data_IF_911692030445
#
_entry.id   IF_911692030445
#
_cell.length_a   1.000
_cell.length_b   1.000
_cell.length_c   1.000
_cell.angle_alpha   90.00
_cell.angle_beta   90.00
_cell.angle_gamma   90.00
#
_symmetry.space_group_name_H-M   'P 1'
#
loop_
_entity.id
_entity.type
_entity.pdbx_description
1 polymer ?
#
# COMPACT_ATOMS: atom_id res chain seq x y z
N UNK A 1 0.74 -8.58 5.06
CA UNK A 1 1.10 -7.30 5.23
C UNK A 1 1.39 -6.89 3.69
N UNK A 2 0.39 -5.52 3.63
CA UNK A 2 0.69 -4.83 2.42
C UNK A 2 1.53 -4.03 2.47
N UNK A 3 2.28 -3.07 1.35
CA UNK A 3 3.26 -2.08 1.32
C UNK A 3 2.92 -1.29 0.34
N UNK A 4 2.27 0.33 0.38
CA UNK A 4 2.70 0.59 -0.59
C UNK A 4 3.48 2.16 -0.73
N UNK A 5 4.93 1.99 -1.34
CA UNK A 5 6.03 2.58 -0.89
C UNK A 5 5.69 4.34 -1.49
N UNK A 6 6.24 5.25 -1.10
CA UNK A 6 6.20 6.24 -1.68
C UNK A 6 7.36 7.53 -1.27
N UNK A 7 7.26 8.24 -2.14
CA UNK A 7 8.40 9.50 -1.76
C UNK A 7 8.74 10.04 -0.39
N UNK A 8 7.56 10.04 0.38
CA UNK A 8 7.47 10.89 1.50
C UNK A 8 6.81 9.80 2.75
N UNK A 9 5.82 8.97 2.12
CA UNK A 9 5.19 8.41 2.95
C UNK A 9 4.77 7.05 2.58
N UNK A 10 4.63 5.96 2.88
CA UNK A 10 5.14 5.04 2.74
C UNK A 10 3.55 4.03 3.45
N UNK A 11 1.88 3.72 2.55
CA UNK A 11 0.85 3.06 3.56
C UNK A 11 1.61 1.41 3.59
N UNK A 12 0.92 1.37 4.78
CA UNK A 12 1.09 -0.22 5.63
C UNK A 12 -0.35 -0.60 6.13
N UNK A 13 -0.67 -1.98 5.29
CA UNK A 13 -1.77 -2.45 6.06
C UNK A 13 -1.03 -3.83 6.37
N UNK A 14 -1.86 -4.52 7.59
CA UNK A 14 -2.57 -5.54 8.55
C UNK A 14 -3.26 -6.64 7.74
N UNK A 15 -2.97 -7.71 7.67
CA UNK A 15 -3.93 -8.77 7.43
C UNK A 15 -3.97 -9.37 8.36
N UNK A 16 -5.24 -9.78 9.22
CA UNK A 16 -4.74 -11.36 9.76
C UNK A 16 -6.61 -12.03 9.41
N UNK A 17 -6.27 -13.20 9.20
CA UNK A 17 -7.41 -13.87 8.75
C UNK A 17 -8.42 -13.26 7.55
N UNK A 18 -7.51 -12.89 6.84
CA UNK A 18 -8.03 -12.08 5.49
C UNK A 18 -8.72 -10.81 5.58
N UNK A 19 -8.76 -10.08 7.07
CA UNK A 19 -9.36 -9.13 7.86
C UNK A 19 -8.30 -7.95 7.97
N UNK A 20 -8.79 -6.96 7.43
CA UNK A 20 -7.62 -5.64 7.80
C UNK A 20 -7.43 -5.65 9.64
N UNK A 21 -6.45 -5.42 10.24
CA UNK A 21 -6.07 -5.26 11.28
C UNK A 21 -5.55 -4.19 11.93
N UNK A 22 -4.91 -3.45 10.87
CA UNK A 22 -3.94 -2.50 11.12
C UNK A 22 -3.84 -1.61 9.68
N UNK A 23 -4.17 -0.38 9.71
CA UNK A 23 -3.17 0.17 8.90
C UNK A 23 -2.91 1.51 9.08
N UNK A 24 -1.73 1.85 8.19
CA UNK A 24 -0.84 3.38 8.78
C UNK A 24 -0.16 4.04 7.90
N UNK A 25 0.61 5.26 8.01
CA UNK A 25 1.74 5.70 7.19
C UNK A 25 2.58 5.52 7.95
N UNK A 26 4.18 5.38 7.21
CA UNK A 26 5.01 5.55 7.97
C UNK A 26 6.03 6.29 6.90
N UNK A 27 6.96 7.32 7.24
CA UNK A 27 7.82 8.00 6.72
C UNK A 27 8.84 7.65 6.10
N UNK A 28 8.89 8.20 4.34
CA UNK A 28 10.35 6.79 4.11
C UNK A 28 11.08 7.69 4.78
N UNK A 29 12.75 6.56 4.64
CA UNK A 29 13.63 7.03 5.06
C UNK A 29 14.45 8.04 4.07
N UNK A 30 14.41 8.19 2.80
CA UNK A 30 15.57 9.04 2.17
C UNK A 30 14.99 10.20 1.69
N UNK A 31 14.03 10.57 2.22
CA UNK A 31 13.48 12.28 2.23
C UNK A 31 14.00 12.99 3.31
N UNK A 32 13.48 12.34 4.70
CA UNK A 32 13.99 13.23 6.09
C UNK A 32 14.45 12.18 7.14
N UNK A 33 15.81 12.26 7.78
CA UNK A 33 16.19 12.19 8.92
C UNK A 33 15.27 11.46 9.64
N UNK A 34 15.38 10.15 9.97
CA UNK A 34 14.24 9.10 10.89
C UNK A 34 13.63 9.73 12.14
N UNK A 35 12.30 10.24 11.03
CA UNK A 35 11.54 11.34 12.74
C UNK A 35 10.62 9.70 13.02
N UNK A 36 11.30 9.76 13.96
CA UNK A 36 11.17 7.84 15.10
C UNK A 36 9.83 7.56 15.30
N UNK A 37 8.85 8.68 15.23
CA UNK A 37 7.65 8.70 16.03
C UNK A 37 6.76 7.35 15.85
N UNK A 38 6.49 6.94 14.46
CA UNK A 38 5.38 6.27 14.05
C UNK A 38 5.93 4.67 14.05
N UNK A 39 7.04 4.42 13.80
CA UNK A 39 7.99 3.55 14.06
C UNK A 39 7.83 2.56 14.89
N UNK A 40 7.50 3.64 15.86
CA UNK A 40 7.49 2.49 17.35
C UNK A 40 6.42 1.69 17.83
N UNK A 41 4.78 2.03 16.61
CA UNK A 41 3.50 1.01 16.29
C UNK A 41 3.91 -0.27 16.00
N UNK A 42 4.87 -0.14 14.76
CA UNK A 42 5.25 -0.58 13.98
C UNK A 42 6.56 -1.85 14.58
N UNK A 43 7.29 -1.27 15.79
CA UNK A 43 8.99 -1.73 15.51
C UNK A 43 8.42 -2.89 17.13
N UNK A 44 7.32 -3.10 17.56
CA UNK A 44 6.64 -4.00 18.76
C UNK A 44 5.64 -4.95 17.52
N UNK A 45 5.55 -4.59 16.33
CA UNK A 45 5.03 -5.97 16.00
C UNK A 45 6.14 -7.25 15.51
N UNK A 46 5.76 -8.12 16.06
CA UNK A 46 7.10 -9.12 15.43
C UNK A 46 7.50 -9.42 14.28
N UNK A 47 8.26 -9.59 14.00
CA UNK A 47 8.45 -10.52 12.40
C UNK A 47 7.67 -11.69 11.97
N UNK A 48 6.48 -10.73 12.43
CA UNK A 48 5.09 -12.02 12.31
C UNK A 48 4.25 -11.91 11.22
N UNK A 49 4.79 -11.23 9.83
CA UNK A 49 4.12 -11.09 9.08
C UNK A 49 4.70 -12.37 8.24
N UNK A 50 3.81 -13.26 7.89
CA UNK A 50 4.10 -14.65 7.31
C UNK A 50 3.91 -14.40 6.06
N UNK A 51 3.72 -13.62 5.08
CA UNK A 51 3.09 -13.18 4.06
C UNK A 51 3.11 -11.69 3.43
N UNK A 52 4.26 -10.83 2.54
CA UNK A 52 4.13 -9.36 2.30
C UNK A 52 3.83 -9.25 0.84
N UNK A 53 2.91 -8.73 0.34
CA UNK A 53 2.86 -7.98 -1.26
C UNK A 53 3.05 -6.45 -0.76
N UNK A 54 4.22 -6.27 -2.44
CA UNK A 54 4.50 -4.88 -2.55
C UNK A 54 4.31 -4.37 -3.70
N UNK A 55 3.87 -3.42 -4.15
CA UNK A 55 3.52 -2.73 -5.12
C UNK A 55 5.44 -2.45 -5.65
N UNK A 56 5.04 -2.69 -6.72
CA UNK A 56 6.89 -2.38 -7.78
C UNK A 56 6.50 -1.53 -8.16
N UNK A 57 6.66 -0.36 -8.17
CA UNK A 57 7.10 0.94 -9.14
C UNK A 57 7.16 0.69 -10.86
N UNK A 58 6.80 1.37 -11.21
CA UNK A 58 7.05 1.22 -12.95
C UNK A 58 7.41 2.59 -13.54
N UNK A 59 8.00 2.67 -14.11
CA UNK A 59 7.80 3.93 -15.29
C UNK A 59 6.76 3.54 -16.27
N UNK A 60 6.09 4.24 -16.60
CA UNK A 60 5.05 4.15 -18.26
C UNK A 60 5.31 5.09 -18.67
N UNK A 61 6.14 5.06 -19.75
CA UNK A 61 6.35 6.23 -20.95
C UNK A 61 4.62 7.03 -21.23
N UNK A 62 4.65 8.69 -20.73
CA UNK A 62 3.50 9.20 -21.27
C UNK A 62 3.91 10.50 -21.27
N UNK A 63 2.98 10.62 -22.38
CA UNK A 63 3.29 12.54 -22.79
C UNK A 63 2.90 12.90 -21.54
N UNK A 64 3.80 13.69 -21.30
CA UNK A 64 3.56 14.79 -20.01
C UNK A 64 5.33 14.64 -19.71
N UNK A 65 4.95 15.94 -18.40
CA UNK A 65 6.24 16.15 -17.41
C UNK A 65 7.10 14.23 -17.32
N UNK A 66 8.52 13.91 -17.10
CA UNK A 66 8.53 12.85 -17.42
C UNK A 66 9.03 12.36 -15.62
N UNK A 67 8.63 11.05 -15.45
CA UNK A 67 8.99 10.96 -13.95
C UNK A 67 10.34 11.00 -13.57
N UNK A 68 10.66 11.08 -12.27
CA UNK A 68 12.76 10.91 -12.34
C UNK A 68 12.75 9.73 -11.62
N UNK A 69 13.48 9.04 -12.71
CA UNK A 69 14.04 7.69 -12.43
C UNK A 69 14.62 7.49 -11.21
N UNK A 70 15.67 8.61 -10.38
CA UNK A 70 15.78 7.97 -9.50
C UNK A 70 14.64 8.58 -8.23
N UNK A 71 13.39 9.11 -8.83
CA UNK A 71 12.17 8.58 -7.86
C UNK A 71 11.85 7.71 -7.63
N UNK A 72 12.10 6.55 -8.74
CA UNK A 72 11.45 5.49 -8.84
C UNK A 72 12.07 4.36 -8.02
N UNK A 73 13.93 4.80 -8.07
CA UNK A 73 14.91 3.98 -7.64
C UNK A 73 14.50 3.99 -6.12
N UNK A 74 14.38 5.47 -5.25
CA UNK A 74 13.99 5.50 -4.17
C UNK A 74 13.01 5.14 -3.19
N UNK A 75 11.73 4.69 -4.16
CA UNK A 75 10.70 4.35 -3.52
C UNK A 75 10.83 2.98 -3.91
N UNK A 76 11.54 2.30 -4.47
CA UNK A 76 11.67 0.92 -4.68
C UNK A 76 12.73 0.51 -3.53
N UNK A 77 13.46 1.10 -3.03
CA UNK A 77 14.53 1.02 -2.58
C UNK A 77 13.55 1.16 -1.03
N UNK A 78 12.72 2.11 -0.39
CA UNK A 78 12.23 2.71 0.25
C UNK A 78 11.09 0.92 0.58
N UNK A 79 10.80 1.01 -0.07
CA UNK A 79 9.63 -0.83 -0.11
C UNK A 79 10.54 -1.80 0.11
N UNK A 80 11.51 -2.25 -0.18
CA UNK A 80 12.51 -3.06 0.07
C UNK A 80 12.85 -3.33 1.47
N UNK A 81 13.29 -2.03 1.52
CA UNK A 81 13.70 -1.79 3.66
C UNK A 81 12.89 -2.00 4.51
N UNK A 82 11.28 -1.72 4.14
CA UNK A 82 10.41 -2.10 5.19
C UNK A 82 9.52 -3.49 4.61
N UNK A 83 9.93 -4.18 3.67
CA UNK A 83 9.54 -5.19 3.27
C UNK A 83 10.68 -6.62 4.41
N UNK A 84 12.34 -6.37 4.17
CA UNK A 84 13.01 -6.51 4.53
C UNK A 84 13.52 -6.47 6.27
N UNK A 85 12.58 -5.43 6.63
CA UNK A 85 12.65 -5.04 8.22
C UNK A 85 11.46 -5.95 8.93
N UNK A 86 10.11 -5.82 8.35
CA UNK A 86 9.09 -6.44 8.52
C UNK A 86 8.72 -7.93 8.53
N UNK A 87 8.88 -8.71 7.66
CA UNK A 87 9.15 -10.11 6.52
C UNK A 87 9.64 -10.99 6.66
N UNK A 88 9.28 -11.88 7.42
CA UNK A 88 10.83 -13.40 7.58
C UNK A 88 10.60 -13.89 5.87
N UNK A 89 9.74 -13.82 5.03
CA UNK A 89 9.64 -14.11 3.65
C UNK A 89 10.38 -13.56 2.87
N UNK A 90 10.81 -13.60 1.65
CA UNK A 90 10.33 -12.57 0.49
C UNK A 90 9.45 -11.87 -0.19
N UNK A 91 8.84 -10.79 -0.13
CA UNK A 91 7.84 -10.44 -0.48
C UNK A 91 7.38 -10.84 -1.78
N UNK A 92 5.49 -10.83 -2.47
CA UNK A 92 5.19 -11.12 -3.60
C UNK A 92 5.23 -10.08 -4.01
N UNK A 93 6.00 -9.31 -5.14
CA UNK A 93 5.83 -8.41 -5.76
C UNK A 93 4.96 -7.88 -7.33
N UNK A 94 3.83 -7.21 -6.97
CA UNK A 94 2.75 -7.00 -7.94
C UNK A 94 3.34 -5.15 -8.72
N UNK A 95 2.27 -5.28 -9.77
CA UNK A 95 2.71 -4.41 -11.05
C UNK A 95 1.55 -3.32 -10.65
N UNK A 96 1.29 -2.26 -10.81
CA UNK A 96 0.02 -1.89 -10.47
C UNK A 96 -0.68 -2.27 -11.31
N UNK A 97 -0.51 -2.57 -12.65
CA UNK A 97 -1.20 -3.20 -13.84
C UNK A 97 -2.01 -4.36 -13.18
N UNK A 98 -1.46 -4.85 -12.85
CA UNK A 98 -2.01 -6.40 -12.52
C UNK A 98 -2.52 -6.10 -11.32
N UNK A 99 -3.45 -5.86 -10.80
CA UNK A 99 -4.24 -5.44 -9.56
C UNK A 99 -5.07 -4.44 -9.71
N UNK A 100 -4.70 -2.98 -10.47
CA UNK A 100 -5.85 -2.27 -10.28
C UNK A 100 -6.03 -1.51 -11.67
N UNK A 101 -4.94 -1.93 -12.54
CA UNK A 101 -4.87 -1.96 -13.74
C UNK A 101 -5.08 -0.20 -14.13
N UNK A 102 -5.64 0.28 -14.28
CA UNK A 102 -6.01 1.63 -15.14
C UNK A 102 -7.14 2.70 -14.00
N UNK A 103 -7.24 1.78 -13.10
CA UNK A 103 -8.67 2.56 -12.28
C UNK A 103 -7.67 3.57 -11.45
N UNK A 104 -9.16 4.86 -11.72
CA UNK A 104 -8.96 5.81 -10.99
C UNK A 104 -8.84 5.93 -9.38
N UNK A 105 -7.70 6.70 -8.75
CA UNK A 105 -7.73 6.57 -7.36
C UNK A 105 -8.59 6.37 -6.53
N UNK A 106 -9.75 7.44 -6.78
CA UNK A 106 -11.11 7.51 -5.89
C UNK A 106 -12.10 6.37 -6.30
N UNK A 107 -11.87 5.70 -7.37
CA UNK A 107 -13.08 4.25 -7.44
C UNK A 107 -12.13 3.22 -7.37
N UNK A 108 -10.55 3.21 -6.62
CA UNK A 108 -10.03 2.23 -6.18
C UNK A 108 -10.27 2.20 -4.75
N UNK A 109 -10.09 3.68 -4.10
CA UNK A 109 -10.14 3.81 -3.02
C UNK A 109 -12.01 3.10 -2.72
N UNK A 110 -12.81 4.06 -3.39
CA UNK A 110 -14.44 3.35 -3.25
C UNK A 110 -14.86 1.87 -3.23
N UNK A 111 -13.79 1.27 -4.04
CA UNK A 111 -14.16 -0.49 -4.15
C UNK A 111 -13.36 -1.00 -2.87
N UNK A 112 -12.04 -0.59 -2.76
CA UNK A 112 -11.85 -0.85 -1.09
C UNK A 112 -12.54 -0.91 -0.01
N UNK A 113 -13.37 0.21 0.16
CA UNK A 113 -13.70 0.88 1.02
C UNK A 113 -15.16 -0.22 1.22
N UNK A 114 -15.76 -0.70 -0.37
CA UNK A 114 -17.36 -1.27 -0.21
C UNK A 114 -16.41 -2.77 -0.25
N UNK A 115 -15.59 -3.26 0.20
CA UNK A 115 -15.28 -4.81 0.27
C UNK A 115 -15.00 -4.62 2.24
N UNK A 116 -14.91 -3.61 3.16
CA UNK A 116 -14.48 -3.52 4.23
C UNK A 116 -15.68 -4.32 5.41
N UNK A 117 -15.30 -4.79 6.29
CA UNK A 117 -16.57 -4.51 7.52
C UNK A 117 -16.14 -3.43 8.31
N UNK A 118 -17.16 -3.03 9.17
CA UNK A 118 -17.07 -1.70 10.35
C UNK A 118 -15.89 -1.85 10.81
N UNK A 119 -15.59 -2.70 11.60
CA UNK A 119 -14.69 -3.67 12.20
C UNK A 119 -13.07 -3.15 11.55
N UNK A 120 -13.15 -3.09 10.27
CA UNK A 120 -11.87 -3.09 9.44
C UNK A 120 -11.47 -1.22 8.97
N UNK A 121 -12.89 -0.97 8.49
CA UNK A 121 -12.73 0.64 8.78
C UNK A 121 -12.65 1.52 9.86
N UNK A 122 -12.89 0.86 11.05
CA UNK A 122 -12.61 1.33 12.37
C UNK A 122 -11.51 1.74 12.37
N UNK A 123 -10.31 0.37 11.94
CA UNK A 123 -8.91 0.00 12.17
C UNK A 123 -8.28 1.45 11.30
N UNK A 124 -8.84 1.57 10.09
CA UNK A 124 -8.21 2.35 9.21
C UNK A 124 -8.56 4.48 10.12
N UNK A 125 -9.88 4.27 10.41
CA UNK A 125 -10.19 5.56 11.28
C UNK A 125 -8.81 5.90 12.47
N UNK A 126 -8.45 4.52 12.85
CA UNK A 126 -8.04 4.82 14.36
C UNK A 126 -5.92 4.93 13.70
N UNK A 127 -5.96 4.31 12.49
CA UNK A 127 -4.75 4.31 12.14
C UNK A 127 -4.08 5.33 11.97
N UNK A 128 -5.08 5.97 11.19
CA UNK A 128 -5.31 7.69 9.92
C UNK A 128 -5.33 8.79 10.83
N UNK A 129 -5.74 8.64 12.23
CA UNK A 129 -6.28 9.96 13.22
C UNK A 129 -5.54 11.64 13.22
N UNK A 130 -4.18 11.09 13.35
CA UNK A 130 -2.74 12.03 13.35
C UNK A 130 -2.98 12.36 11.92
N UNK A 131 -3.20 11.65 10.78
CA UNK A 131 -2.58 12.04 9.65
C UNK A 131 -3.48 12.78 8.82
N UNK A 132 -3.27 14.43 7.77
CA UNK A 132 -3.80 15.00 7.69
C UNK A 132 -4.44 14.09 6.25
N UNK A 133 -6.18 14.03 6.18
CA UNK A 133 -6.91 13.40 4.83
C UNK A 133 -6.34 13.35 3.54
N UNK A 134 -5.28 14.20 3.04
CA UNK A 134 -4.26 14.47 1.67
C UNK A 134 -3.53 13.25 1.80
N UNK A 135 -3.18 12.63 3.10
CA UNK A 135 -1.95 11.85 2.96
C UNK A 135 -2.50 10.10 2.82
N UNK A 136 -3.31 10.30 3.01
CA UNK A 136 -4.15 8.82 3.01
C UNK A 136 -4.23 7.99 2.04
N UNK A 137 -4.05 8.75 0.90
CA UNK A 137 -3.85 7.79 -0.51
C UNK A 137 -3.22 6.55 -0.25
N UNK A 138 -1.84 6.75 0.05
CA UNK A 138 -0.94 5.56 0.22
C UNK A 138 -1.25 4.87 1.07
N UNK A 139 -1.93 4.99 2.56
CA UNK A 139 -2.51 3.97 3.10
C UNK A 139 -3.84 3.55 2.29
N UNK A 140 -4.75 4.30 1.78
CA UNK A 140 -5.81 3.41 0.73
C UNK A 140 -5.21 2.26 0.01
N UNK A 141 -4.01 2.75 -0.76
CA UNK A 141 -3.51 1.87 -1.61
C UNK A 141 -2.94 0.41 -1.19
N UNK A 142 -2.52 0.86 -0.02
CA UNK A 142 -1.94 -0.29 0.92
C UNK A 142 -3.25 -1.44 1.19
N UNK A 143 -4.01 -0.80 1.55
CA UNK A 143 -4.95 -1.65 2.07
C UNK A 143 -6.01 -2.36 0.53
N UNK A 144 -6.02 -2.02 -0.30
CA UNK A 144 -6.47 -1.94 -1.35
C UNK A 144 -5.71 -3.29 -2.10
N UNK A 145 -4.38 -3.16 -2.32
CA UNK A 145 -3.02 -3.93 -2.59
C UNK A 145 -3.34 -5.21 -1.64
N UNK A 146 -3.63 -4.94 0.07
CA UNK A 146 -3.45 -5.93 0.56
C UNK A 146 -4.91 -7.02 0.52
N UNK A 147 -5.97 -6.61 0.38
CA UNK A 147 -7.39 -7.03 -0.26
C UNK A 147 -7.54 -7.80 -1.08
N UNK A 148 -6.69 -7.01 -2.48
CA UNK A 148 -6.12 -8.19 -3.62
C UNK A 148 -5.09 -9.06 -3.17
N UNK A 149 -4.19 -9.32 -1.97
CA UNK A 149 -3.51 -10.08 -1.92
C UNK A 149 -4.03 -11.50 -1.46
N UNK A 150 -5.13 -10.81 -0.32
CA UNK A 150 -6.31 -11.89 0.00
C UNK A 150 -7.33 -12.72 -0.68
N UNK A 151 -7.32 -11.70 -1.61
CA UNK A 151 -8.33 -12.17 -2.79
C UNK A 151 -9.67 -11.79 -2.52
N UNK A 152 -9.32 -10.58 -1.78
CA UNK A 152 -11.32 -9.93 -1.63
C UNK A 152 -10.73 -9.06 -2.64
N UNK A 153 -10.19 -8.40 -3.45
CA UNK A 153 -10.01 -6.94 -4.19
C UNK A 153 -10.20 -8.04 -5.78
N UNK A 154 -10.63 -8.06 -6.49
CA UNK A 154 -10.40 -8.27 -8.10
C UNK A 154 -10.36 -7.00 -9.24
N UNK A 155 -9.16 -7.37 -9.90
CA UNK A 155 -8.95 -6.25 -11.40
C UNK A 155 -10.02 -6.05 -11.80
N UNK A 156 -10.62 -5.69 -12.40
CA UNK A 156 -12.19 -4.96 -12.85
C UNK A 156 -11.25 -5.12 -14.48
N UNK A 157 -12.54 -6.53 -15.24
CA UNK A 157 -12.28 -6.64 -16.32
C UNK A 157 -13.36 -5.63 -16.69
N UNK A 158 -13.18 -5.02 -17.88
CA UNK A 158 -13.62 -3.86 -18.58
C UNK A 158 -15.71 -4.98 -18.59
N UNK A 159 -16.41 -4.18 -18.86
CA UNK A 159 -17.38 -4.84 -19.76
C UNK A 159 -16.84 -5.49 -21.19
N UNK A 160 -16.66 -6.68 -21.06
CA UNK A 160 -16.78 -7.54 -22.32
C UNK A 160 -18.47 -7.38 -23.18
N UNK A 161 -18.48 -6.23 -23.58
CA UNK A 161 -19.62 -6.07 -25.04
C UNK A 161 -19.27 -7.38 -25.53
N UNK A 162 -19.93 -8.36 -25.48
CA UNK A 162 -20.06 -9.45 -26.54
C UNK A 162 -20.95 -8.63 -27.59
N UNK A 163 -20.18 -8.69 -28.48
CA UNK A 163 -20.74 -8.65 -30.02
C UNK A 163 -21.85 -10.00 -30.60
#
# INVERSE_FOLDING_TARGET
MAIDPGKTLCGVAIFYDRKLVLCTLMHSLIGQGVKAFHTARMATAPKAAVYTILETPQHYPRPGPDIDANDLISIAVTGAWLAGRFTATPPRLVSPGKWKGNLPKDVCQKRAEGLLEDSELAAIETGLVDWHPHLHHNAWDAVALGLYGVKRFKKFAGITHNG
#
